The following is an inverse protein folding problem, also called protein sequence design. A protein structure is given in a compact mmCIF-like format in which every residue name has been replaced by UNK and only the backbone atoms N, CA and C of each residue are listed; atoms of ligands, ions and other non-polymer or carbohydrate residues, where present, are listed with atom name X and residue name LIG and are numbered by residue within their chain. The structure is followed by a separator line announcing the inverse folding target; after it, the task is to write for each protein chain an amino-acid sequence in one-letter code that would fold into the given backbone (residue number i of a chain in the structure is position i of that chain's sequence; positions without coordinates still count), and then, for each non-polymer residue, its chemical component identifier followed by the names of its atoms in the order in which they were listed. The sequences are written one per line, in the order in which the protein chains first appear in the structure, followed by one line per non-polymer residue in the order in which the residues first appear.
data_IF_623135285376
#
_entry.id   IF_623135285376
#
_cell.length_a   1.000
_cell.length_b   1.000
_cell.length_c   1.000
_cell.angle_alpha   90.00
_cell.angle_beta   90.00
_cell.angle_gamma   90.00
#
_symmetry.space_group_name_H-M   'P 1'
#
loop_
_entity.id
_entity.type
_entity.pdbx_description
1 polymer ?
#
# COMPACT_ATOMS: atom_id res chain seq x y z
N UNK A 1 10.99 3.86 17.54
CA UNK A 1 9.84 4.42 18.38
C UNK A 1 8.90 4.47 17.12
N UNK A 2 8.05 3.37 17.19
CA UNK A 2 6.86 3.57 16.05
C UNK A 2 5.60 4.29 16.75
N UNK A 3 5.87 5.41 15.87
CA UNK A 3 4.54 6.63 16.03
C UNK A 3 3.88 6.32 14.91
N UNK A 4 3.24 5.37 15.40
CA UNK A 4 1.07 4.89 14.38
C UNK A 4 0.98 5.89 15.28
N UNK A 5 0.13 6.52 15.06
CA UNK A 5 -1.55 7.08 15.63
C UNK A 5 -2.33 5.28 15.30
N UNK A 6 -2.18 4.59 16.30
CA UNK A 6 -3.22 3.55 16.02
C UNK A 6 -4.97 4.34 16.02
N UNK A 7 -5.46 4.56 15.11
CA UNK A 7 -6.56 4.64 15.42
C UNK A 7 -7.29 3.20 15.62
N UNK A 8 -7.64 3.09 16.80
CA UNK A 8 -8.21 1.55 17.33
C UNK A 8 -9.94 1.96 16.72
N UNK A 9 -9.53 0.85 15.66
CA UNK A 9 -11.28 1.05 15.09
C UNK A 9 -11.82 -0.33 15.71
N UNK A 10 -12.60 -0.66 15.87
CA UNK A 10 -13.48 -1.91 16.45
C UNK A 10 -13.33 -2.92 15.13
N UNK A 11 -13.43 -4.35 15.72
CA UNK A 11 -13.38 -5.27 14.38
C UNK A 11 -14.40 -5.09 13.66
N UNK A 12 -14.41 -4.35 12.73
CA UNK A 12 -15.78 -4.48 11.96
C UNK A 12 -15.92 -6.28 11.03
N UNK A 13 -15.20 -7.04 11.39
CA UNK A 13 -15.70 -8.40 10.59
C UNK A 13 -16.22 -9.08 11.78
N UNK A 14 -17.45 -10.28 10.95
CA UNK A 14 -18.19 -9.95 11.83
C UNK A 14 -17.53 -11.28 12.80
N UNK A 15 -17.47 -11.96 14.14
CA UNK A 15 -17.13 -13.10 14.67
C UNK A 15 -17.67 -14.55 14.06
N UNK A 16 -16.92 -15.70 14.64
CA UNK A 16 -17.44 -17.23 13.78
C UNK A 16 -18.55 -17.29 13.99
N UNK A 17 -19.85 -17.63 12.93
CA UNK A 17 -20.97 -18.04 13.59
C UNK A 17 -20.88 -19.73 13.95
N UNK A 18 -21.91 -20.12 14.21
CA UNK A 18 -21.88 -21.70 14.84
C UNK A 18 -21.84 -22.67 13.62
N UNK A 19 -21.40 -22.27 11.83
CA UNK A 19 -21.12 -23.11 11.13
C UNK A 19 -19.87 -22.70 10.90
N UNK A 20 -18.87 -21.75 10.86
CA UNK A 20 -17.54 -21.13 10.75
C UNK A 20 -16.70 -22.19 11.98
N UNK A 21 -17.06 -21.95 13.37
CA UNK A 21 -16.77 -22.61 14.37
C UNK A 21 -16.70 -24.69 14.37
N UNK A 22 -17.69 -24.85 13.85
CA UNK A 22 -17.46 -26.25 13.20
C UNK A 22 -16.84 -26.55 12.65
N UNK A 23 -16.80 -25.81 11.11
CA UNK A 23 -15.46 -26.10 10.11
C UNK A 23 -14.01 -25.56 10.88
N UNK A 24 -13.64 -25.17 11.56
CA UNK A 24 -12.49 -24.93 12.55
C UNK A 24 -12.27 -26.02 12.99
N UNK A 25 -13.36 -26.84 13.83
CA UNK A 25 -12.91 -27.93 14.56
C UNK A 25 -12.92 -28.75 14.29
N UNK A 26 -13.47 -28.92 12.70
CA UNK A 26 -13.25 -30.09 11.75
C UNK A 26 -12.31 -30.04 11.01
N UNK A 27 -11.30 -29.43 11.09
CA UNK A 27 -9.82 -29.03 10.23
C UNK A 27 -8.95 -30.54 10.95
N UNK A 28 -8.84 -30.70 12.18
CA UNK A 28 -7.86 -31.23 12.94
C UNK A 28 -9.09 -32.41 13.00
N UNK A 29 -9.73 -32.79 12.46
CA UNK A 29 -10.39 -33.84 12.09
C UNK A 29 -10.16 -35.24 11.31
N UNK A 30 -9.99 -36.37 10.91
CA UNK A 30 -9.64 -36.86 9.89
C UNK A 30 -10.62 -37.07 9.08
N UNK A 31 -11.67 -36.17 9.17
CA UNK A 31 -13.13 -36.32 8.33
C UNK A 31 -12.46 -35.13 6.79
N UNK A 32 -11.98 -34.25 7.61
CA UNK A 32 -11.32 -32.83 6.30
C UNK A 32 -10.77 -32.89 5.30
N UNK A 33 -11.60 -33.61 4.27
CA UNK A 33 -10.53 -33.71 2.90
C UNK A 33 -10.07 -32.43 1.99
N UNK A 34 -8.49 -31.99 2.55
CA UNK A 34 -7.59 -31.20 2.34
C UNK A 34 -8.17 -30.61 0.87
N UNK A 35 -7.51 -31.85 0.02
CA UNK A 35 -7.54 -31.72 -1.64
C UNK A 35 -8.59 -31.09 -2.08
N UNK A 36 -9.88 -31.74 -1.79
CA UNK A 36 -11.53 -31.47 -2.39
C UNK A 36 -11.83 -29.81 -1.63
N UNK A 37 -11.50 -29.63 -0.66
CA UNK A 37 -11.96 -28.47 -0.53
C UNK A 37 -10.90 -27.79 -0.81
N UNK A 38 -9.88 -27.44 -1.33
CA UNK A 38 -8.69 -26.66 -2.28
C UNK A 38 -9.33 -26.90 -3.37
N UNK A 39 -10.04 -27.67 -4.06
CA UNK A 39 -10.01 -27.71 -5.52
C UNK A 39 -11.55 -26.95 -6.07
N UNK A 40 -12.18 -26.44 -4.78
CA UNK A 40 -13.63 -26.43 -4.79
C UNK A 40 -13.15 -24.48 -4.66
N UNK A 41 -12.04 -24.18 -4.38
CA UNK A 41 -11.97 -22.56 -4.29
C UNK A 41 -12.30 -21.67 -5.65
N UNK A 42 -13.13 -20.83 -5.32
CA UNK A 42 -13.29 -19.61 -5.69
C UNK A 42 -13.19 -18.24 -5.24
N UNK A 43 -13.12 -17.41 -6.44
CA UNK A 43 -13.24 -15.92 -5.84
C UNK A 43 -14.12 -15.71 -4.98
N UNK A 44 -15.37 -16.62 -5.01
CA UNK A 44 -16.68 -16.35 -3.95
C UNK A 44 -16.55 -17.18 -3.02
N UNK A 45 -15.43 -17.54 -2.62
CA UNK A 45 -14.91 -18.04 -1.37
C UNK A 45 -14.24 -17.41 -0.61
N UNK A 46 -13.93 -16.38 -1.05
CA UNK A 46 -13.09 -15.79 -0.65
C UNK A 46 -13.28 -14.72 1.06
N UNK A 47 -14.28 -14.25 0.64
CA UNK A 47 -15.18 -13.72 1.86
C UNK A 47 -14.78 -15.10 3.11
N UNK A 48 -15.12 -16.18 3.27
CA UNK A 48 -15.22 -17.04 4.20
C UNK A 48 -13.83 -17.38 4.40
N UNK A 49 -12.85 -18.03 3.29
CA UNK A 49 -11.24 -18.00 3.30
C UNK A 49 -10.65 -16.88 4.54
N UNK A 50 -10.98 -15.92 4.27
CA UNK A 50 -10.24 -15.07 4.48
C UNK A 50 -10.58 -14.87 6.21
N UNK A 51 -11.50 -14.71 6.62
CA UNK A 51 -12.92 -15.03 7.60
C UNK A 51 -11.67 -16.05 8.63
N UNK A 52 -12.12 -17.61 8.04
CA UNK A 52 -11.42 -18.27 9.00
C UNK A 52 -10.26 -18.44 9.54
N UNK A 53 -9.34 -17.90 7.91
CA UNK A 53 -7.78 -17.54 8.46
C UNK A 53 -7.19 -16.63 9.57
N UNK A 54 -8.36 -15.80 9.69
CA UNK A 54 -8.41 -14.75 10.68
C UNK A 54 -8.25 -15.38 12.39
N UNK A 55 -9.46 -16.61 11.99
CA UNK A 55 -10.13 -16.88 13.50
C UNK A 55 -9.30 -18.59 13.57
N UNK A 56 -8.18 -19.14 12.72
CA UNK A 56 -8.14 -20.43 12.68
C UNK A 56 -6.34 -20.06 12.11
N UNK A 57 -5.58 -20.34 13.33
CA UNK A 57 -4.00 -20.10 12.39
C UNK A 57 -3.58 -21.58 12.13
N UNK A 58 -4.07 -22.47 12.49
CA UNK A 58 -4.15 -23.90 11.84
C UNK A 58 -4.57 -23.75 10.10
N UNK A 59 -5.42 -23.01 9.91
CA UNK A 59 -6.16 -23.05 8.61
C UNK A 59 -5.38 -21.74 7.33
N UNK A 60 -5.03 -21.18 8.52
CA UNK A 60 -4.10 -20.23 7.54
C UNK A 60 -3.22 -20.77 7.43
N UNK A 61 -2.26 -21.72 8.23
CA UNK A 61 -1.10 -22.37 7.68
C UNK A 61 -1.10 -23.08 6.29
N UNK A 62 -2.93 -24.21 6.41
CA UNK A 62 -2.92 -25.11 5.30
C UNK A 62 -3.14 -24.28 3.82
N UNK A 63 -3.91 -22.90 4.11
CA UNK A 63 -4.09 -21.95 3.17
C UNK A 63 -2.50 -21.51 2.62
N UNK A 64 -1.28 -21.60 2.90
CA UNK A 64 0.11 -21.63 3.00
C UNK A 64 1.04 -22.65 2.24
N UNK A 65 0.34 -23.50 2.40
CA UNK A 65 1.35 -24.61 1.85
C UNK A 65 1.49 -24.61 0.09
N UNK A 66 2.91 -25.01 -0.28
CA UNK A 66 3.15 -24.88 -1.43
C UNK A 66 2.56 -25.73 -2.96
N UNK A 67 1.58 -26.32 -2.32
CA UNK A 67 0.91 -26.80 -3.40
C UNK A 67 -0.27 -26.08 -3.28
N UNK A 68 -0.62 -25.47 -3.24
CA UNK A 68 -1.94 -24.20 -3.25
C UNK A 68 -1.25 -22.94 -3.77
N UNK A 69 -0.39 -22.78 -4.24
CA UNK A 69 0.43 -21.66 -4.64
C UNK A 69 -0.23 -21.26 -6.45
N UNK A 70 -0.41 -22.05 -6.78
CA UNK A 70 -1.18 -21.87 -7.87
C UNK A 70 -2.18 -21.45 -8.32
N UNK A 71 -3.59 -22.00 -6.89
CA UNK A 71 -4.89 -21.39 -6.85
C UNK A 71 -4.47 -20.00 -6.47
N UNK A 72 -3.58 -19.98 -5.38
CA UNK A 72 -3.69 -18.04 -5.21
C UNK A 72 -3.20 -17.08 -5.77
N UNK A 73 -2.01 -17.90 -6.45
CA UNK A 73 -1.69 -16.78 -7.86
C UNK A 73 -2.76 -16.83 -9.25
N UNK A 74 -3.84 -17.54 -9.14
CA UNK A 74 -5.05 -17.28 -9.92
C UNK A 74 -6.15 -16.79 -9.61
N UNK A 75 -6.35 -16.76 -8.13
CA UNK A 75 -7.19 -15.73 -7.31
C UNK A 75 -6.80 -14.26 -7.35
N UNK A 76 -5.26 -14.15 -7.17
CA UNK A 76 -4.92 -13.02 -7.00
C UNK A 76 -4.73 -12.45 -8.17
N UNK A 77 -4.39 -12.68 -9.68
CA UNK A 77 -4.85 -12.57 -11.03
C UNK A 77 -6.39 -11.88 -11.03
N UNK A 78 -7.37 -12.74 -10.59
CA UNK A 78 -8.61 -12.56 -10.62
C UNK A 78 -9.27 -11.20 -9.45
N UNK A 79 -8.34 -10.99 -8.70
CA UNK A 79 -8.61 -9.57 -7.66
C UNK A 79 -8.60 -8.41 -8.47
N UNK A 80 -7.28 -8.60 -9.55
CA UNK A 80 -7.09 -7.37 -10.45
C UNK A 80 -8.33 -7.19 -11.18
N UNK A 81 -8.87 -8.16 -11.81
CA UNK A 81 -10.00 -7.70 -12.74
C UNK A 81 -11.81 -7.15 -12.19
N UNK A 82 -11.60 -7.86 -10.75
CA UNK A 82 -12.41 -7.38 -9.76
C UNK A 82 -12.64 -5.72 -9.28
N UNK A 83 -11.21 -5.44 -9.09
CA UNK A 83 -10.88 -4.41 -8.72
C UNK A 83 -10.51 -3.40 -9.54
N UNK A 84 -10.56 -3.38 -10.93
CA UNK A 84 -10.57 -2.65 -11.99
C UNK A 84 -11.81 -2.75 -13.03
N UNK A 85 -12.79 -3.46 -12.45
CA UNK A 85 -13.80 -3.64 -13.35
C UNK A 85 -14.43 -2.42 -13.97
N UNK A 86 -14.42 -1.56 -13.11
CA UNK A 86 -15.20 0.31 -13.41
C UNK A 86 -14.06 0.61 -14.62
N UNK A 87 -12.64 0.64 -14.53
CA UNK A 87 -11.75 1.42 -15.23
C UNK A 87 -12.20 0.82 -16.88
N UNK A 88 -11.89 1.83 -17.67
CA UNK A 88 -11.67 1.89 -19.11
C UNK A 88 -10.86 0.39 -19.60
N UNK A 89 -10.22 -0.34 -18.61
CA UNK A 89 -9.23 -1.21 -19.15
C UNK A 89 -9.39 -2.04 -17.61
N UNK A 90 -10.28 -3.38 -17.36
CA UNK A 90 -9.65 -4.31 -16.51
C UNK A 90 -8.63 -5.01 -16.58
N UNK A 91 -7.53 -4.61 -15.60
CA UNK A 91 -6.65 -5.66 -15.47
C UNK A 91 -6.19 -6.90 -14.66
N UNK A 92 -5.53 -8.08 -14.80
CA UNK A 92 -5.41 -9.10 -14.18
C UNK A 92 -4.08 -8.37 -13.71
N UNK A 93 -3.96 -8.74 -12.21
CA UNK A 93 -2.70 -8.90 -11.20
C UNK A 93 -1.72 -9.82 -12.05
N UNK A 94 -0.45 -9.54 -12.48
CA UNK A 94 0.80 -10.52 -12.62
C UNK A 94 1.14 -11.47 -11.43
N UNK A 95 1.14 -12.48 -11.27
CA UNK A 95 1.75 -12.95 -10.01
C UNK A 95 3.30 -12.90 -10.08
N UNK A 96 3.59 -12.59 -8.67
CA UNK A 96 5.15 -12.63 -8.76
C UNK A 96 5.86 -14.00 -8.68
N UNK A 97 6.60 -14.55 -9.33
CA UNK A 97 7.21 -15.68 -10.00
C UNK A 97 8.64 -16.25 -8.75
N UNK A 98 8.61 -15.31 -8.27
CA UNK A 98 9.71 -14.79 -6.72
C UNK A 98 9.21 -16.02 -5.65
N UNK A 99 10.14 -17.34 -5.86
CA UNK A 99 9.74 -17.81 -4.33
C UNK A 99 9.18 -17.66 -2.95
N UNK A 100 10.17 -16.60 -2.47
CA UNK A 100 9.56 -15.34 -1.41
C UNK A 100 8.62 -14.77 -1.22
N UNK A 101 7.36 -15.12 -2.59
CA UNK A 101 6.15 -14.31 -2.44
C UNK A 101 5.20 -14.92 -2.00
N UNK A 102 4.60 -15.19 -0.62
CA UNK A 102 3.49 -15.42 0.04
C UNK A 102 2.31 -15.11 -0.72
N UNK A 103 2.01 -15.78 -2.12
CA UNK A 103 0.43 -15.34 -2.79
C UNK A 103 -0.77 -15.37 -2.04
N UNK A 104 -0.94 -16.27 -0.83
CA UNK A 104 -1.87 -15.93 0.36
C UNK A 104 -2.20 -15.14 1.05
N UNK A 105 -1.10 -14.22 1.38
CA UNK A 105 -1.12 -12.96 2.37
C UNK A 105 -1.60 -11.83 0.61
N UNK A 106 -0.85 -11.72 -0.52
CA UNK A 106 -1.19 -11.04 -2.06
C UNK A 106 -2.89 -11.12 -1.55
N UNK A 107 -3.30 -11.98 -1.59
CA UNK A 107 -4.83 -12.16 -2.18
C UNK A 107 -5.82 -11.69 -0.94
N UNK A 108 -4.99 -11.78 0.24
CA UNK A 108 -5.93 -11.40 1.42
C UNK A 108 -5.81 -9.56 1.56
N UNK A 109 -4.21 -9.17 1.25
CA UNK A 109 -4.58 -7.72 0.83
C UNK A 109 -5.06 -7.29 0.12
N UNK A 110 -5.03 -7.98 -1.67
CA UNK A 110 -6.24 -7.68 -2.19
C UNK A 110 -7.61 -7.70 -2.50
N UNK A 111 -8.25 -8.50 -1.20
CA UNK A 111 -9.50 -8.97 -0.74
C UNK A 111 -10.00 -7.47 0.30
N UNK A 112 -8.84 -7.50 1.08
CA UNK A 112 -9.39 -6.21 2.37
C UNK A 112 -9.01 -4.94 1.53
N UNK A 113 -8.55 -4.58 0.15
CA UNK A 113 -8.66 -3.49 -0.58
C UNK A 113 -9.57 -3.34 -1.40
N UNK A 114 -10.16 -4.13 -1.85
CA UNK A 114 -11.32 -4.30 -2.61
C UNK A 114 -12.54 -4.16 -1.95
N UNK A 115 -12.97 -4.42 -0.15
CA UNK A 115 -13.86 -3.98 1.10
C UNK A 115 -13.78 -3.12 0.91
N UNK A 116 -12.18 -2.07 0.81
CA UNK A 116 -12.53 -0.73 1.06
C UNK A 116 -12.60 0.00 -0.32
N UNK A 117 -12.55 -0.53 -1.26
CA UNK A 117 -13.46 0.08 -2.53
C UNK A 117 -14.99 0.06 -2.82
N UNK A 118 -15.48 -1.04 -2.31
CA UNK A 118 -17.23 -1.03 -1.98
C UNK A 118 -17.15 -0.03 -0.62
N UNK A 119 -16.67 0.19 -0.08
CA UNK A 119 -16.88 1.21 1.24
C UNK A 119 -16.65 2.62 0.78
N UNK A 120 -15.74 3.21 -0.43
CA UNK A 120 -15.80 4.20 -0.81
C UNK A 120 -16.84 4.71 -1.55
N UNK A 121 -17.14 3.47 -2.53
CA UNK A 121 -18.04 3.80 -3.74
C UNK A 121 -20.12 3.61 -2.57
N UNK A 122 -19.40 3.72 -1.42
CA UNK A 122 -21.00 3.40 -0.80
C UNK A 122 -21.38 5.21 -0.13
N UNK A 123 -19.74 6.12 0.17
CA UNK A 123 -20.28 7.47 0.56
C UNK A 123 -19.09 8.31 -0.30
N UNK A 124 -19.76 8.65 -1.27
CA UNK A 124 -19.46 9.87 -2.22
C UNK A 124 -18.27 10.44 -1.69
N UNK A 125 -16.79 10.31 -1.59
CA UNK A 125 -15.76 11.00 -2.06
C UNK A 125 -15.12 11.19 -0.26
N UNK A 126 -15.98 11.12 0.81
CA UNK A 126 -15.29 11.11 2.25
C UNK A 126 -14.61 9.84 2.86
N UNK A 127 -13.67 9.59 3.48
CA UNK A 127 -12.86 8.97 3.79
C UNK A 127 -13.65 8.15 4.98
N UNK A 128 -14.23 7.20 4.91
CA UNK A 128 -15.11 6.74 5.77
C UNK A 128 -14.03 5.76 7.02
N UNK A 129 -15.14 5.60 8.05
CA UNK A 129 -14.12 4.79 9.66
C UNK A 129 -14.34 2.94 8.71
N UNK A 130 -15.81 2.38 7.88
CA UNK A 130 -15.35 1.46 7.41
C UNK A 130 -14.07 1.13 6.11
N UNK A 131 -13.85 2.38 4.84
CA UNK A 131 -13.07 2.60 4.67
C UNK A 131 -11.49 2.12 5.52
N UNK A 132 -11.52 3.16 6.03
CA UNK A 132 -10.17 3.38 6.59
C UNK A 132 -10.05 1.56 7.58
N UNK A 133 -11.00 1.29 7.98
CA UNK A 133 -10.86 -0.07 8.69
C UNK A 133 -10.34 -1.24 7.65
N UNK A 134 -10.74 -1.13 6.58
CA UNK A 134 -10.35 -2.39 5.54
C UNK A 134 -8.96 -2.20 4.82
N UNK A 135 -8.44 -0.34 4.48
CA UNK A 135 -7.28 -0.17 4.28
C UNK A 135 -6.38 -0.64 5.24
N UNK A 136 -7.12 -0.17 6.85
CA UNK A 136 -5.72 -1.13 7.86
C UNK A 136 -5.77 -2.25 7.88
N UNK A 137 -6.70 -3.21 7.72
CA UNK A 137 -6.59 -4.86 7.12
C UNK A 137 -5.74 -5.15 5.97
N UNK A 138 -6.09 -4.44 5.20
CA UNK A 138 -5.03 -4.32 3.76
C UNK A 138 -3.66 -4.47 3.92
N UNK A 139 -3.19 -3.11 4.77
CA UNK A 139 -1.75 -2.68 4.83
C UNK A 139 -1.10 -3.97 5.71
N UNK A 140 -2.13 -4.53 6.62
CA UNK A 140 -0.79 -5.65 7.66
C UNK A 140 -1.23 -6.77 6.69
N UNK A 141 -1.49 -6.68 5.43
CA UNK A 141 -0.70 -7.81 4.31
C UNK A 141 0.01 -7.07 3.49
N UNK A 142 0.63 -6.37 3.56
CA UNK A 142 1.36 -4.97 2.63
C UNK A 142 1.15 -4.92 1.36
N UNK A 143 -0.56 -4.57 1.34
CA UNK A 143 -1.02 -4.14 0.08
C UNK A 143 -0.56 -2.44 -0.13
N UNK A 144 0.47 -2.32 -1.07
CA UNK A 144 0.52 -1.10 -1.58
C UNK A 144 -0.48 -0.18 -2.06
N UNK A 145 -1.81 -1.09 -2.43
CA UNK A 145 -2.93 0.13 -2.95
C UNK A 145 -3.56 0.85 -1.73
N UNK A 146 -3.57 -0.27 -0.56
CA UNK A 146 -4.24 0.64 0.88
C UNK A 146 -3.42 1.80 1.39
N UNK A 147 -1.72 1.62 1.35
CA UNK A 147 -1.00 2.10 1.53
C UNK A 147 -1.16 3.44 0.79
N UNK A 148 -0.80 3.35 -0.52
CA UNK A 148 -1.51 4.50 -1.28
C UNK A 148 -2.70 5.23 -0.69
N UNK A 149 -3.91 4.65 -0.83
CA UNK A 149 -4.82 5.13 -0.42
C UNK A 149 -4.57 5.30 0.60
N UNK A 150 -4.35 5.33 1.81
CA UNK A 150 -4.10 5.79 3.10
C UNK A 150 -3.33 6.90 3.38
N UNK A 151 -1.89 6.94 2.71
CA UNK A 151 -1.45 8.22 2.34
C UNK A 151 -1.78 9.53 1.85
N UNK A 152 -2.81 8.99 0.85
CA UNK A 152 -3.83 10.28 0.61
C UNK A 152 -4.69 10.54 1.81
N UNK A 153 -5.38 9.58 2.44
CA UNK A 153 -5.76 10.14 3.28
C UNK A 153 -4.91 11.06 4.40
N UNK A 154 -3.81 10.61 4.46
CA UNK A 154 -3.25 11.31 5.65
C UNK A 154 -2.84 12.44 4.85
N UNK A 155 -2.91 13.14 3.49
CA UNK A 155 -2.27 14.21 2.99
C UNK A 155 -3.87 15.14 2.60
N UNK A 156 -4.72 14.22 2.82
CA UNK A 156 -6.12 15.07 2.81
C UNK A 156 -6.27 15.96 4.35
N UNK A 157 -5.91 14.81 5.26
CA UNK A 157 -6.16 15.52 6.72
C UNK A 157 -5.01 16.78 6.80
N UNK A 158 -3.94 17.08 6.20
CA UNK A 158 -3.09 18.27 6.20
C UNK A 158 -3.69 19.13 5.66
N UNK A 159 -4.44 19.08 4.82
CA UNK A 159 -5.18 20.25 4.31
C UNK A 159 -6.08 21.14 5.31
N UNK A 160 -6.82 20.69 6.14
CA UNK A 160 -7.37 20.85 7.70
C UNK A 160 -6.64 21.32 8.62
N UNK A 161 -5.25 20.53 8.64
CA UNK A 161 -4.92 21.25 10.05
C UNK A 161 -4.12 22.42 9.90
N UNK A 162 -4.68 23.42 11.57
CA UNK A 162 -3.94 24.21 11.94
C UNK A 162 -2.70 24.33 12.57
N UNK A 163 -2.21 23.19 13.10
CA UNK A 163 -0.82 22.79 13.94
C UNK A 163 0.18 22.21 12.84
N UNK A 164 1.32 23.21 13.08
CA UNK A 164 2.83 23.31 12.26
C UNK A 164 3.28 21.21 12.82
N UNK A 165 3.30 21.68 14.33
CA UNK A 165 3.89 20.31 14.78
C UNK A 165 3.15 19.02 14.34
N UNK A 166 2.08 18.91 14.21
CA UNK A 166 0.90 17.39 13.92
C UNK A 166 1.11 17.79 11.97
N UNK A 167 1.26 18.52 11.67
CA UNK A 167 1.90 18.61 10.77
C UNK A 167 3.30 17.89 9.80
N UNK A 168 4.36 17.74 10.81
CA UNK A 168 5.47 16.95 10.59
C UNK A 168 5.05 15.61 11.04
N UNK A 169 4.46 15.60 12.25
CA UNK A 169 4.21 14.00 12.79
C UNK A 169 3.80 13.20 11.64
N UNK A 170 2.46 13.60 10.94
CA UNK A 170 1.82 12.92 9.64
C UNK A 170 2.26 12.75 8.67
N UNK A 171 3.30 13.62 8.14
CA UNK A 171 4.57 13.53 7.15
C UNK A 171 5.81 12.97 7.46
N UNK A 172 6.04 12.33 8.35
CA UNK A 172 6.62 11.55 9.65
C UNK A 172 6.19 9.66 9.17
N UNK A 173 5.23 9.97 9.31
CA UNK A 173 3.93 8.69 9.34
C UNK A 173 3.90 8.24 8.24
N UNK A 174 3.88 9.14 6.97
CA UNK A 174 3.78 8.58 5.63
C UNK A 174 4.82 8.29 5.30
N UNK A 175 6.29 8.84 5.07
CA UNK A 175 7.43 8.54 5.07
C UNK A 175 7.67 6.78 5.76
N UNK A 176 7.39 6.87 6.49
CA UNK A 176 8.00 5.06 7.60
C UNK A 176 6.67 3.90 7.14
N UNK A 177 5.62 4.88 6.50
CA UNK A 177 5.00 3.53 5.54
C UNK A 177 5.02 3.39 4.43
N UNK A 178 5.91 4.38 3.55
CA UNK A 178 6.72 4.16 2.41
C UNK A 178 7.66 2.96 2.42
N UNK A 179 8.29 2.90 3.41
CA UNK A 179 9.09 2.04 4.10
C UNK A 179 9.09 0.37 3.77
N UNK A 180 8.03 0.45 4.37
CA UNK A 180 7.41 -0.95 4.77
C UNK A 180 7.38 -1.85 3.39
N UNK A 181 7.14 -1.70 1.86
CA UNK A 181 7.06 -2.29 0.81
C UNK A 181 7.87 -2.00 -0.35
N UNK A 182 9.17 -1.67 0.12
CA UNK A 182 10.67 -1.02 -0.86
C UNK A 182 10.99 -2.16 -1.39
N UNK A 183 11.10 -3.25 -1.08
CA UNK A 183 11.74 -4.45 -1.80
C UNK A 183 10.39 -5.26 -2.63
N UNK A 184 9.39 -5.34 -1.91
CA UNK A 184 8.08 -6.28 -2.91
C UNK A 184 7.62 -5.32 -3.98
N UNK A 185 7.76 -3.45 -4.12
CA UNK A 185 7.36 -3.09 -5.04
C UNK A 185 8.41 -2.31 -6.10
N UNK A 186 9.35 -2.31 -5.51
CA UNK A 186 10.74 -1.58 -5.90
C UNK A 186 10.32 -0.02 -6.26
N UNK A 187 10.43 0.13 -7.46
CA UNK A 187 10.28 1.24 -8.14
C UNK A 187 9.22 2.28 -7.83
N UNK A 188 8.27 0.94 -7.94
CA UNK A 188 6.69 1.87 -7.65
C UNK A 188 6.91 2.74 -6.42
N UNK A 189 7.25 1.97 -5.18
CA UNK A 189 7.12 2.33 -3.54
C UNK A 189 8.69 3.49 -3.49
N UNK A 190 9.78 3.05 -4.16
CA UNK A 190 10.95 4.30 -4.16
C UNK A 190 10.21 5.33 -4.67
N UNK A 191 9.50 5.25 -5.83
CA UNK A 191 8.52 6.88 -6.16
C UNK A 191 7.70 7.14 -5.13
N UNK A 192 6.73 6.71 -4.34
CA UNK A 192 6.52 7.03 -3.47
C UNK A 192 6.82 7.62 -1.97
N UNK A 193 7.67 7.09 -1.68
CA UNK A 193 9.27 7.43 -1.03
C UNK A 193 9.58 9.24 -0.94
N UNK A 194 9.64 8.79 -2.81
CA UNK A 194 10.61 10.45 -3.01
C UNK A 194 9.85 11.18 -2.75
N UNK A 195 8.56 11.44 -3.58
CA UNK A 195 7.28 12.15 -2.81
C UNK A 195 6.92 12.74 -0.85
N UNK A 196 7.11 11.48 -0.40
CA UNK A 196 6.90 11.59 0.68
C UNK A 196 8.12 12.46 1.33
N UNK A 197 9.35 11.97 0.93
CA UNK A 197 10.41 13.08 1.63
C UNK A 197 9.93 14.46 0.77
N UNK A 198 10.10 14.35 -0.15
CA UNK A 198 9.70 15.69 -0.77
C UNK A 198 9.10 16.63 -0.33
N UNK A 199 7.71 16.67 0.25
CA UNK A 199 6.88 16.96 0.58
C UNK A 199 6.80 17.67 2.57
N UNK A 200 7.65 16.69 2.92
CA UNK A 200 8.59 16.41 4.56
C UNK A 200 9.54 17.85 3.96
N UNK A 201 10.26 17.88 2.89
CA UNK A 201 10.99 18.87 2.81
C UNK A 201 10.99 20.68 2.21
N UNK A 202 9.59 20.47 1.56
CA UNK A 202 8.78 21.30 1.29
C UNK A 202 7.84 21.76 2.82
N UNK A 203 7.64 21.24 3.91
CA UNK A 203 6.89 21.65 5.04
C UNK A 203 7.70 22.12 5.47
N UNK A 204 9.48 21.37 5.83
CA UNK A 204 10.90 21.85 6.39
C UNK A 204 10.94 22.78 6.24
N UNK A 205 11.18 23.41 4.91
CA UNK A 205 11.16 24.66 4.39
C UNK A 205 10.66 25.74 4.90
N UNK A 206 9.28 25.83 4.66
CA UNK A 206 8.61 26.63 5.07
C UNK A 206 8.46 27.09 6.51
N UNK A 207 8.75 25.53 7.28
CA UNK A 207 8.93 25.99 8.86
C UNK A 207 10.29 26.82 9.21
N UNK A 208 11.04 27.02 8.47
CA UNK A 208 12.32 27.90 8.62
C UNK A 208 13.47 26.47 8.83
N UNK A 209 13.06 25.39 9.00
CA UNK A 209 13.84 24.58 9.20
C UNK A 209 14.95 23.78 7.60
N UNK A 210 15.83 24.67 7.73
CA UNK A 210 16.76 24.26 5.85
C UNK A 210 17.49 23.25 6.05
N UNK A 211 18.03 23.17 7.84
CA UNK A 211 18.97 22.03 7.02
C UNK A 211 18.21 20.49 7.36
N UNK A 212 16.57 20.38 7.83
CA UNK A 212 15.97 19.61 7.83
C UNK A 212 15.37 19.13 6.48
N UNK A 213 15.20 20.47 5.69
CA UNK A 213 14.84 20.33 4.34
C UNK A 213 15.80 19.85 3.28
N UNK A 214 17.22 20.42 3.74
CA UNK A 214 18.04 19.46 2.98
C UNK A 214 18.35 18.06 3.18
N UNK A 215 17.86 18.13 4.07
CA UNK A 215 18.38 16.58 4.51
C UNK A 215 17.08 15.33 4.21
N UNK A 216 16.20 16.04 3.70
CA UNK A 216 14.89 15.49 3.54
C UNK A 216 14.93 15.36 2.13
N UNK A 217 15.24 16.51 1.28
CA UNK A 217 15.37 16.67 -0.51
C UNK A 217 16.79 15.47 -0.86
N UNK A 218 18.01 16.12 -0.41
CA UNK A 218 18.68 14.62 -0.44
C UNK A 218 18.05 13.04 -0.06
N UNK A 219 17.22 12.68 0.70
CA UNK A 219 16.66 11.68 0.75
C UNK A 219 15.40 11.15 -0.38
N UNK A 220 14.76 12.10 -0.77
CA UNK A 220 13.94 11.81 -1.87
C UNK A 220 14.81 11.94 -2.74
N UNK A 221 15.63 12.51 -3.26
CA UNK A 221 16.99 12.35 -4.53
C UNK A 221 17.26 10.75 -4.56
N UNK A 222 17.76 9.77 -3.49
CA UNK A 222 18.32 8.90 -3.07
C UNK A 222 17.22 7.41 -3.33
N UNK A 223 15.92 8.37 -2.79
CA UNK A 223 14.38 7.49 -3.71
C UNK A 223 14.69 7.56 -5.03
N UNK A 224 14.41 8.14 -5.66
CA UNK A 224 14.46 8.07 -7.14
C UNK A 224 15.39 7.73 -7.52
N UNK A 225 16.88 7.75 -7.38
CA UNK A 225 18.28 6.83 -7.59
C UNK A 225 17.81 5.37 -7.54
N UNK A 226 17.73 4.89 -6.28
CA UNK A 226 17.07 3.42 -6.01
C UNK A 226 15.47 3.49 -7.02
N UNK A 227 14.90 4.36 -7.20
CA UNK A 227 13.48 3.91 -7.77
C UNK A 227 14.02 3.28 -9.43
N UNK A 228 15.30 4.03 -10.01
CA UNK A 228 15.71 3.91 -11.00
C UNK A 228 16.54 2.53 -11.35
N UNK A 229 17.17 2.24 -9.99
CA UNK A 229 18.06 0.84 -10.53
C UNK A 229 16.98 -0.45 -9.89
N UNK A 230 15.95 0.39 -9.63
CA UNK A 230 14.90 -0.91 -9.60
C UNK A 230 13.51 -1.51 -10.79
N UNK A 231 13.68 -0.42 -11.64
CA UNK A 231 13.00 0.16 -12.62
C UNK A 231 12.46 -1.31 -13.55
N UNK A 232 13.66 -1.51 -13.83
CA UNK A 232 13.42 -3.02 -14.88
C UNK A 232 13.19 -4.18 -14.31
N UNK A 233 13.59 -4.47 -13.11
CA UNK A 233 13.08 -5.48 -11.55
C UNK A 233 11.72 -5.57 -11.40
N UNK A 234 10.99 -4.16 -11.45
CA UNK A 234 10.08 -4.21 -10.77
C UNK A 234 8.53 -3.60 -12.06
N UNK A 235 8.78 -4.54 -13.33
CA UNK A 235 7.87 -3.97 -14.47
C UNK A 235 6.34 -4.53 -14.13
N UNK A 236 6.14 -6.03 -13.33
CA UNK A 236 5.46 -6.45 -12.81
C UNK A 236 4.49 -6.05 -11.44
N UNK A 237 5.50 -5.71 -10.98
CA UNK A 237 5.11 -4.82 -9.64
C UNK A 237 4.65 -3.74 -9.52
N UNK A 238 5.40 -2.39 -10.75
CA UNK A 238 4.78 -1.60 -11.18
C UNK A 238 3.69 -1.55 -11.96
N UNK A 239 3.23 -2.52 -12.83
CA UNK A 239 1.52 -2.50 -13.52
C UNK A 239 0.71 -3.38 -12.13
N UNK A 240 0.93 -4.02 -11.19
CA UNK A 240 0.06 -4.40 -10.20
C UNK A 240 0.02 -3.13 -9.78
N UNK A 241 0.83 -2.38 -8.94
CA UNK A 241 0.95 -1.52 -8.09
C UNK A 241 0.16 0.34 -8.29
N UNK A 242 0.27 0.56 -9.76
CA UNK A 242 -0.37 1.61 -10.57
C UNK A 242 -2.03 1.09 -11.30
N UNK A 243 -1.91 -0.25 -10.83
CA UNK A 243 -3.28 -0.87 -12.14
C UNK A 243 -3.52 -0.27 -13.25
N UNK A 244 -1.52 -0.52 -13.95
CA UNK A 244 -1.56 -0.72 -15.35
C UNK A 244 -1.56 0.78 -15.77
N UNK A 245 -1.30 1.93 -14.83
CA UNK A 245 -1.07 2.81 -15.71
C UNK A 245 0.33 3.88 -15.05
N UNK A 246 1.43 2.87 -14.76
CA UNK A 246 2.56 3.16 -14.58
C UNK A 246 2.79 4.06 -13.65
N UNK A 247 4.60 4.39 -13.44
CA UNK A 247 4.96 5.24 -12.39
C UNK A 247 3.83 6.40 -11.62
N UNK A 248 3.48 6.92 -12.59
CA UNK A 248 2.89 8.51 -12.62
C UNK A 248 1.67 8.33 -12.09
N UNK A 249 1.19 6.94 -11.17
CA UNK A 249 0.10 6.83 -10.36
C UNK A 249 0.96 6.68 -8.74
N UNK A 250 1.87 6.61 -8.74
CA UNK A 250 3.09 6.41 -7.38
C UNK A 250 2.91 7.69 -6.88
N UNK A 251 2.66 8.88 -7.57
CA UNK A 251 2.92 10.36 -6.78
C UNK A 251 1.74 11.41 -7.67
N UNK A 252 1.55 12.10 -6.71
CA UNK A 252 0.51 13.16 -7.48
C UNK A 252 1.08 14.28 -8.24
N UNK A 253 2.56 14.16 -9.05
CA UNK A 253 3.14 15.06 -9.13
C UNK A 253 2.62 14.50 -11.40
N UNK A 254 2.69 13.55 -10.96
CA UNK A 254 2.43 12.52 -12.49
C UNK A 254 3.65 12.37 -12.71
N UNK A 255 4.50 12.56 -12.65
CA UNK A 255 5.95 11.59 -12.75
C UNK A 255 5.94 10.39 -13.12
N UNK A 256 6.28 9.87 -14.55
CA UNK A 256 6.22 8.54 -14.95
C UNK A 256 8.03 7.98 -14.99
N UNK A 257 8.54 8.74 -15.03
CA UNK A 257 9.98 8.56 -14.54
C UNK A 257 10.86 8.87 -13.69
N UNK A 258 11.64 7.79 -12.55
CA UNK A 258 12.68 8.38 -11.58
C UNK A 258 13.89 9.75 -12.32
N UNK A 259 13.78 9.57 -13.35
CA UNK A 259 15.14 10.75 -13.84
C UNK A 259 14.16 12.20 -13.93
N UNK A 260 12.65 12.31 -14.20
CA UNK A 260 11.82 12.42 -14.59
C UNK A 260 11.87 13.65 -12.98
N UNK A 261 11.57 12.79 -12.14
CA UNK A 261 11.48 13.09 -10.70
C UNK A 261 12.70 14.31 -9.87
N UNK A 262 14.14 13.14 -10.31
CA UNK A 262 15.15 13.63 -10.08
C UNK A 262 15.55 15.22 -10.47
N UNK A 263 15.15 15.63 -11.79
CA UNK A 263 15.44 16.72 -12.64
C UNK A 263 14.72 17.55 -11.28
N UNK A 264 13.05 17.34 -11.54
CA UNK A 264 12.32 18.34 -10.59
C UNK A 264 12.79 18.65 -8.88
N UNK A 265 13.26 17.85 -8.30
CA UNK A 265 13.68 17.39 -7.09
C UNK A 265 15.02 18.36 -7.16
N UNK A 266 15.93 18.52 -7.95
CA UNK A 266 16.84 19.55 -7.89
C UNK A 266 16.81 20.60 -8.39
N UNK A 267 15.99 21.03 -9.45
CA UNK A 267 15.29 22.00 -9.67
C UNK A 267 14.57 22.99 -8.57
N UNK A 268 13.80 22.17 -7.78
CA UNK A 268 13.59 22.85 -6.87
C UNK A 268 13.98 22.85 -5.66
N UNK A 269 15.35 22.45 -5.33
CA UNK A 269 16.52 22.11 -4.24
C UNK A 269 17.21 23.63 -4.80
N UNK A 270 17.31 23.77 -6.04
CA UNK A 270 18.23 24.95 -6.53
C UNK A 270 17.27 26.50 -6.28
N UNK A 271 15.92 26.58 -6.09
CA UNK A 271 15.32 27.43 -6.35
C UNK A 271 14.62 27.71 -4.97
N UNK A 272 14.90 26.90 -3.67
CA UNK A 272 13.89 27.07 -2.52
C UNK A 272 15.58 26.84 -1.46
N UNK A 273 16.45 26.35 -1.79
CA UNK A 273 17.26 25.79 -0.70
C UNK A 273 18.70 26.47 -1.04
N UNK A 274 19.01 27.28 -1.73
CA UNK A 274 20.13 28.32 -2.00
C UNK A 274 20.26 29.34 -1.12
N UNK A 275 20.96 29.57 -0.06
CA UNK A 275 20.78 30.55 1.20
C UNK A 275 20.57 32.06 0.17
N UNK A 276 19.52 32.22 0.67
CA UNK A 276 19.12 33.93 0.92
C UNK A 276 19.95 34.20 1.83
N UNK A 277 20.97 34.76 1.35
CA UNK A 277 22.16 35.50 2.17
C UNK A 277 23.06 35.83 0.89
N UNK A 278 23.07 37.50 1.09
CA UNK A 278 24.24 38.63 0.29
C UNK A 278 23.82 38.64 -1.32
N UNK A 279 22.99 40.23 -1.36
CA UNK A 279 23.48 41.14 -2.43
C UNK A 279 22.14 42.23 -1.69
N UNK A 280 23.03 42.99 -0.72
CA UNK A 280 22.54 44.27 -0.83
C UNK A 280 23.95 45.07 -0.62
N UNK A 281 24.61 45.67 -1.59
CA UNK A 281 25.65 46.34 -1.49
C UNK A 281 25.58 48.02 -0.69
N UNK A 282 26.43 48.05 0.45
CA UNK A 282 26.73 49.26 1.00
C UNK A 282 26.17 50.43 0.42
#
# INVERSE_FOLDING_TARGET
MRCSVEIMLPDLQPQPNLADQIFISSLNSNNFNEQEFFSQITVNSLSFIVKIANFSFHFATLCEKDEYRALWKELYSAMGLIITKNKPRAIAFFAHDEEIVNHFTLVRAAYYFHLSQQALEAKEKAFSRQELYWLNQAIKFESIHANQRYIQFLYQKLDTMLSHDEYGKILIEVINRCKTNLNQYGSYAYMMLAEAFFRYAAWAQQAGNFSRAKSAISASVNACVKAENYLNQSIFSIHNASLGEGLKRSNSLGLESPQKALLFLNNWAINNLKEQGLLTPA
#
